data_IF_191595952518
#
_entry.id   IF_191595952518
#
_cell.length_a   1.000
_cell.length_b   1.000
_cell.length_c   1.000
_cell.angle_alpha   90.00
_cell.angle_beta   90.00
_cell.angle_gamma   90.00
#
_symmetry.space_group_name_H-M   'P 1'
#
loop_
_entity.id
_entity.type
_entity.pdbx_description
1 polymer ?
#
# COMPACT_ATOMS: atom_id res chain seq x y z
N UNK A 1 0.11 -6.20 1.15
CA UNK A 1 -0.12 -5.28 3.11
C UNK A 1 -1.19 -5.70 3.10
N UNK A 2 -1.54 -6.06 4.81
CA UNK A 2 -2.57 -6.25 5.48
C UNK A 2 -3.34 -4.84 5.80
N UNK A 3 -4.49 -5.37 5.56
CA UNK A 3 -5.27 -3.71 5.96
C UNK A 3 -5.25 -3.02 6.72
N UNK A 4 -4.81 -3.98 8.21
CA UNK A 4 -4.69 -2.60 9.82
C UNK A 4 -3.80 -2.07 9.65
N UNK A 5 -2.42 -2.67 9.34
CA UNK A 5 -1.66 -1.70 9.14
C UNK A 5 -1.50 -0.60 8.04
N UNK A 6 -2.35 -0.73 7.17
CA UNK A 6 -2.07 0.27 5.96
C UNK A 6 -3.31 1.84 6.49
N UNK A 7 -4.32 0.84 7.32
CA UNK A 7 -5.34 1.97 8.00
C UNK A 7 -4.79 2.38 9.14
N UNK A 8 -3.74 1.90 9.90
CA UNK A 8 -2.40 2.31 11.30
C UNK A 8 -2.01 3.41 10.15
N UNK A 9 -1.44 2.99 9.32
CA UNK A 9 -0.72 4.33 8.92
C UNK A 9 -0.88 5.43 8.06
N UNK A 10 -2.29 5.04 7.39
CA UNK A 10 -3.73 6.40 7.02
C UNK A 10 -3.56 7.11 8.37
N UNK A 11 -4.31 6.68 9.52
CA UNK A 11 -4.30 7.01 10.62
C UNK A 11 -3.39 8.48 10.87
N UNK A 12 -1.81 7.56 11.11
CA UNK A 12 -0.36 8.41 11.40
C UNK A 12 -0.70 9.63 10.99
N UNK A 13 -0.73 9.81 9.39
CA UNK A 13 -0.45 10.61 8.41
C UNK A 13 -2.14 11.38 8.86
N UNK A 14 -3.46 11.26 8.69
CA UNK A 14 -4.28 11.95 9.04
C UNK A 14 -3.62 12.72 10.53
N UNK A 15 -3.43 11.84 11.33
CA UNK A 15 -3.06 12.99 12.90
C UNK A 15 -2.16 13.83 12.55
N UNK A 16 -1.35 13.57 12.15
CA UNK A 16 0.09 14.27 11.54
C UNK A 16 -0.57 15.45 10.93
N UNK A 17 -1.17 15.42 9.90
CA UNK A 17 -1.52 16.47 9.27
C UNK A 17 -2.57 17.10 9.96
N UNK A 18 -3.78 16.97 10.76
CA UNK A 18 -4.91 17.73 11.41
C UNK A 18 -4.71 18.21 12.98
N UNK A 19 -3.79 16.98 13.78
CA UNK A 19 -3.37 17.44 14.95
C UNK A 19 -2.42 18.24 15.27
N UNK A 20 -1.74 19.10 14.67
CA UNK A 20 -0.71 20.12 14.69
C UNK A 20 0.25 19.32 15.89
N UNK A 21 1.26 21.08 16.50
CA UNK A 21 1.54 20.77 17.35
C UNK A 21 1.12 21.27 19.13
N UNK A 22 -0.05 21.99 18.70
CA UNK A 22 -1.04 22.87 19.64
C UNK A 22 -2.46 21.60 20.09
N UNK A 23 -2.74 21.61 21.30
CA UNK A 23 -3.53 20.70 21.78
C UNK A 23 -4.68 21.33 21.39
N UNK A 24 -5.47 20.88 20.32
CA UNK A 24 -6.79 21.16 19.82
C UNK A 24 -7.29 20.56 18.62
N UNK A 25 -8.53 20.19 19.43
CA UNK A 25 -9.02 18.67 18.03
C UNK A 25 -9.32 19.84 16.83
N UNK A 26 -8.76 19.90 15.88
CA UNK A 26 -9.17 20.71 14.24
C UNK A 26 -9.78 19.72 14.13
N UNK A 27 -11.08 19.90 13.58
CA UNK A 27 -12.22 19.57 12.90
C UNK A 27 -11.55 18.65 11.65
N UNK A 28 -11.59 17.65 11.18
CA UNK A 28 -11.41 17.17 9.83
C UNK A 28 -12.08 17.81 8.99
N UNK A 29 -11.64 18.53 8.16
CA UNK A 29 -12.53 19.70 7.68
C UNK A 29 -12.36 18.84 5.69
N UNK A 30 -11.67 18.19 5.60
CA UNK A 30 -11.63 17.38 4.22
C UNK A 30 -11.51 16.19 4.42
N UNK A 31 -12.15 15.27 3.75
CA UNK A 31 -12.51 13.63 3.79
C UNK A 31 -11.29 12.84 2.87
N UNK A 32 -10.41 12.29 3.64
CA UNK A 32 -8.98 11.90 3.05
C UNK A 32 -9.00 11.56 1.85
N UNK A 33 -9.91 10.78 1.28
CA UNK A 33 -9.47 10.58 0.05
C UNK A 33 -9.89 11.82 -0.85
N UNK A 34 -10.25 12.76 -0.55
CA UNK A 34 -9.87 14.08 -1.40
C UNK A 34 -8.54 14.81 -1.33
N UNK A 35 -7.77 14.67 -0.17
CA UNK A 35 -6.63 14.88 0.57
C UNK A 35 -5.19 14.02 -0.41
N UNK A 36 -5.93 12.67 -0.60
CA UNK A 36 -4.87 11.81 -1.27
C UNK A 36 -4.99 12.21 -2.81
N UNK A 37 -6.09 12.75 -3.49
CA UNK A 37 -5.98 13.11 -4.75
C UNK A 37 -4.76 13.78 -5.29
N UNK A 38 -4.59 14.11 -6.60
CA UNK A 38 -3.45 14.84 -7.21
C UNK A 38 -3.36 16.40 -6.75
N UNK A 39 -2.61 17.18 -6.65
CA UNK A 39 -3.39 18.39 -6.82
C UNK A 39 -4.09 19.51 -7.91
N UNK A 40 -3.50 19.01 -8.92
CA UNK A 40 -4.67 18.89 -10.21
C UNK A 40 -6.08 18.70 -9.93
N UNK A 41 -6.33 17.78 -9.39
CA UNK A 41 -7.53 16.90 -8.70
C UNK A 41 -8.22 17.91 -7.86
N UNK A 42 -7.48 18.97 -6.89
CA UNK A 42 -7.97 19.41 -5.38
C UNK A 42 -7.42 18.62 -4.67
N UNK A 43 -6.71 17.81 -4.20
CA UNK A 43 -5.54 17.26 -3.13
C UNK A 43 -4.93 17.76 -2.59
N UNK A 44 -3.98 17.34 -1.91
CA UNK A 44 -2.66 17.20 -1.34
C UNK A 44 -1.68 16.59 -1.89
N UNK A 45 -1.75 15.60 -2.68
CA UNK A 45 -0.80 14.70 -3.67
C UNK A 45 -0.21 13.79 -3.08
N UNK A 46 -0.84 13.71 -1.55
CA UNK A 46 -0.32 12.58 -0.96
C UNK A 46 -0.40 11.33 -0.88
N UNK A 47 -1.01 11.37 -2.16
CA UNK A 47 -1.45 9.79 -2.70
C UNK A 47 -1.85 8.85 -1.77
N UNK A 48 -2.71 7.48 -2.08
CA UNK A 48 -3.24 6.91 -1.81
C UNK A 48 -2.52 5.48 -1.58
N UNK A 49 -2.61 5.04 -0.13
CA UNK A 49 -1.63 3.98 0.34
C UNK A 49 -2.15 2.81 -0.05
N UNK A 50 -3.36 2.95 -0.13
CA UNK A 50 -4.11 1.66 -1.32
C UNK A 50 -3.76 1.11 -2.59
N UNK A 51 -4.02 2.51 -3.39
CA UNK A 51 -3.37 2.37 -4.70
C UNK A 51 -1.66 2.04 -4.47
N UNK A 52 -1.19 2.46 -3.98
CA UNK A 52 0.47 2.54 -3.72
C UNK A 52 0.69 0.85 -3.18
N UNK A 53 0.08 0.11 -2.59
CA UNK A 53 -0.27 -1.35 -2.24
C UNK A 53 -0.77 -2.69 -3.17
N UNK A 54 -1.82 -2.13 -3.60
CA UNK A 54 -2.11 -2.52 -5.26
C UNK A 54 -1.03 -2.54 -6.30
N UNK A 55 -0.50 -1.63 -6.48
CA UNK A 55 1.13 -1.70 -7.69
C UNK A 55 1.72 -2.07 -7.35
N UNK A 56 2.23 -1.94 -5.87
CA UNK A 56 3.11 -2.94 -5.16
C UNK A 56 2.72 -4.80 -5.13
N UNK A 57 1.75 -4.62 -5.24
CA UNK A 57 1.38 -6.04 -5.44
C UNK A 57 1.76 -6.83 -6.76
N UNK A 58 1.07 -5.85 -7.88
CA UNK A 58 1.15 -6.09 -9.47
C UNK A 58 2.89 -6.43 -9.44
N UNK A 59 3.25 -5.38 -8.73
CA UNK A 59 5.38 -5.19 -9.28
C UNK A 59 5.23 -6.87 -9.29
N UNK A 60 5.41 -6.83 -7.72
CA UNK A 60 5.88 -8.59 -7.21
C UNK A 60 4.89 -9.43 -7.91
N UNK A 61 3.88 -9.55 -8.49
CA UNK A 61 3.47 -10.51 -9.13
C UNK A 61 4.04 -10.76 -10.42
N UNK A 62 4.52 -9.51 -10.97
CA UNK A 62 5.46 -9.45 -12.52
C UNK A 62 6.61 -10.13 -12.56
N UNK A 63 7.51 -9.93 -11.12
CA UNK A 63 8.53 -10.35 -10.80
C UNK A 63 9.07 -11.85 -10.64
N UNK A 64 7.47 -11.97 -10.19
CA UNK A 64 8.09 -13.45 -9.35
C UNK A 64 8.10 -14.64 -10.33
N UNK A 65 7.70 -14.61 -11.88
CA UNK A 65 8.21 -15.50 -12.59
C UNK A 65 9.47 -15.56 -12.93
N UNK A 66 9.92 -13.78 -13.05
CA UNK A 66 11.08 -13.65 -13.41
C UNK A 66 12.66 -13.79 -12.36
N UNK A 67 12.17 -13.65 -11.19
CA UNK A 67 13.31 -13.78 -10.01
C UNK A 67 13.18 -15.29 -9.55
N UNK A 68 13.16 -16.38 -10.07
CA UNK A 68 12.81 -17.27 -9.72
C UNK A 68 14.08 -18.09 -8.70
N UNK A 69 15.19 -17.22 -9.16
CA UNK A 69 16.30 -17.66 -8.25
C UNK A 69 16.38 -17.20 -7.01
N UNK A 70 15.72 -16.48 -6.35
CA UNK A 70 16.01 -15.54 -5.22
C UNK A 70 15.00 -16.35 -4.26
N UNK A 71 15.67 -15.94 -3.25
CA UNK A 71 15.26 -16.33 -1.51
C UNK A 71 13.96 -16.24 -1.80
N UNK A 72 13.59 -15.16 -1.66
CA UNK A 72 12.01 -14.59 -1.36
C UNK A 72 11.23 -15.42 -2.40
N UNK A 73 11.42 -15.68 -3.34
CA UNK A 73 10.81 -16.62 -4.59
C UNK A 73 10.68 -18.01 -3.95
N UNK A 74 11.81 -18.37 -3.50
CA UNK A 74 11.87 -19.90 -2.58
C UNK A 74 11.08 -20.07 -1.75
N UNK A 75 11.19 -19.16 -0.63
CA UNK A 75 9.91 -19.00 0.91
C UNK A 75 9.21 -18.61 -0.04
N UNK A 76 8.49 -18.10 -1.09
CA UNK A 76 6.84 -18.09 -1.52
C UNK A 76 6.30 -19.67 -2.11
N UNK A 77 7.10 -19.74 -2.78
CA UNK A 77 6.70 -20.98 -3.63
C UNK A 77 6.89 -22.48 -2.28
N UNK A 78 7.51 -22.54 -1.16
CA UNK A 78 7.45 -23.34 -0.37
C UNK A 78 6.04 -23.30 0.56
N UNK A 79 6.00 -22.01 0.59
CA UNK A 79 4.78 -21.71 1.51
C UNK A 79 3.50 -21.85 1.10
N UNK A 80 3.48 -21.60 0.12
CA UNK A 80 2.15 -22.12 -0.92
C UNK A 80 1.82 -23.18 -1.55
N UNK A 81 3.02 -24.33 -1.58
CA UNK A 81 3.09 -25.63 -2.45
C UNK A 81 3.03 -25.89 -3.87
N UNK A 82 3.38 -24.24 -4.46
CA UNK A 82 3.81 -24.24 -5.61
C UNK A 82 4.68 -25.62 -6.39
N UNK A 83 4.26 -26.67 -6.67
CA UNK A 83 5.42 -27.77 -7.24
C UNK A 83 4.27 -27.30 -8.38
N UNK A 84 5.24 -27.03 -9.47
CA UNK A 84 5.45 -27.34 -10.92
C UNK A 84 4.62 -28.29 -11.75
N UNK A 85 3.20 -27.79 -11.22
CA UNK A 85 2.33 -28.68 -12.33
C UNK A 85 0.75 -27.67 -12.77
N UNK A 86 1.47 -25.90 -12.85
CA UNK A 86 0.27 -25.54 -13.33
C UNK A 86 0.69 -24.11 -14.49
N UNK A 87 2.20 -24.20 -14.52
CA UNK A 87 2.38 -23.45 -15.46
C UNK A 87 3.91 -24.38 -16.23
N UNK A 88 3.10 -25.28 -16.70
CA UNK A 88 4.12 -25.83 -17.91
C UNK A 88 3.86 -25.41 -18.86
N UNK A 89 4.12 -25.06 -19.77
CA UNK A 89 4.16 -25.35 -21.47
C UNK A 89 3.04 -26.07 -22.11
#
# INVERSE_FOLDING_TARGET
MPIGVAAKVEQLMRNFLWEGLEEGKDSHLVRWERVTKSKEEGGLGIGSLRERNEALRAKWLWRFPLETNSLWHRIIKSKYGIDSNGWGY
#
